data_IF_484354034756
#
_entry.id   IF_484354034756
#
_cell.length_a   1.000
_cell.length_b   1.000
_cell.length_c   1.000
_cell.angle_alpha   90.00
_cell.angle_beta   90.00
_cell.angle_gamma   90.00
#
_symmetry.space_group_name_H-M   'P 1'
#
loop_
_entity.id
_entity.type
_entity.pdbx_description
1 polymer ?
#
# COMPACT_ATOMS: atom_id res chain seq x y z
N UNK A 1 -21.93 -70.54 -5.66
CA UNK A 1 -21.98 -69.95 -3.77
C UNK A 1 -22.66 -68.20 -4.02
N UNK A 2 -23.99 -68.09 -3.48
CA UNK A 2 -24.30 -67.14 -2.58
C UNK A 2 -25.22 -66.06 -3.59
N UNK A 3 -26.38 -65.41 -3.28
CA UNK A 3 -27.73 -65.23 -4.11
C UNK A 3 -27.86 -63.60 -4.18
N UNK A 4 -28.83 -63.11 -3.82
CA UNK A 4 -29.43 -62.38 -4.31
C UNK A 4 -30.34 -60.93 -4.97
N UNK A 5 -30.88 -60.57 -5.54
CA UNK A 5 -31.93 -59.60 -5.53
C UNK A 5 -31.31 -58.04 -4.74
N UNK A 6 -31.76 -56.96 -6.13
CA UNK A 6 -32.50 -56.04 -5.42
C UNK A 6 -32.66 -55.16 -6.94
N UNK A 7 -34.11 -54.99 -7.38
CA UNK A 7 -34.39 -53.37 -7.97
C UNK A 7 -35.33 -52.40 -6.73
N UNK A 8 -35.33 -50.89 -6.72
CA UNK A 8 -34.97 -49.68 -8.07
C UNK A 8 -34.95 -48.85 -6.81
N UNK A 9 -33.84 -47.45 -7.34
CA UNK A 9 -34.27 -46.37 -6.30
C UNK A 9 -33.69 -45.35 -7.75
N UNK A 10 -34.86 -44.24 -7.61
CA UNK A 10 -35.58 -43.43 -8.61
C UNK A 10 -34.53 -42.21 -9.15
N UNK A 11 -34.79 -42.19 -10.55
CA UNK A 11 -33.81 -40.83 -10.87
C UNK A 11 -33.93 -39.77 -10.62
N UNK A 12 -32.42 -39.73 -9.16
CA UNK A 12 -33.07 -37.93 -8.58
C UNK A 12 -32.97 -36.56 -9.76
N UNK A 13 -33.87 -36.00 -9.73
CA UNK A 13 -33.37 -34.62 -10.65
C UNK A 13 -32.10 -34.09 -10.56
N UNK A 14 -31.80 -34.04 -12.02
CA UNK A 14 -30.24 -33.30 -12.09
C UNK A 14 -30.29 -31.84 -11.78
N UNK A 15 -29.28 -31.15 -10.75
CA UNK A 15 -29.51 -29.63 -10.45
C UNK A 15 -29.73 -28.99 -11.72
N UNK A 16 -30.56 -28.51 -12.05
CA UNK A 16 -30.29 -26.84 -12.97
C UNK A 16 -29.12 -26.13 -12.73
N UNK A 17 -28.13 -25.86 -13.16
CA UNK A 17 -27.14 -24.75 -12.99
C UNK A 17 -27.90 -23.41 -12.71
N UNK A 18 -27.71 -23.01 -11.16
CA UNK A 18 -28.18 -21.50 -11.22
C UNK A 18 -27.28 -20.74 -11.85
N UNK A 19 -28.30 -19.73 -12.57
CA UNK A 19 -27.41 -18.40 -13.09
C UNK A 19 -27.00 -17.85 -12.08
N UNK A 20 -25.37 -17.89 -12.37
CA UNK A 20 -24.51 -16.79 -11.18
C UNK A 20 -24.92 -15.62 -12.31
N UNK A 21 -25.26 -14.46 -11.05
CA UNK A 21 -24.88 -13.45 -12.46
C UNK A 21 -23.36 -12.93 -12.54
N UNK A 22 -23.03 -12.43 -13.62
CA UNK A 22 -21.81 -12.19 -14.22
C UNK A 22 -21.43 -10.95 -12.69
N UNK A 23 -20.09 -11.04 -12.73
CA UNK A 23 -19.43 -10.47 -11.77
C UNK A 23 -19.78 -8.92 -12.10
N UNK A 24 -20.54 -8.02 -11.19
CA UNK A 24 -20.44 -7.02 -11.32
C UNK A 24 -18.95 -6.00 -11.71
N UNK A 25 -19.08 -6.09 -12.78
CA UNK A 25 -17.73 -4.99 -13.57
C UNK A 25 -17.75 -4.36 -12.44
N UNK A 26 -16.35 -4.24 -12.10
CA UNK A 26 -16.25 -3.26 -11.02
C UNK A 26 -15.99 -1.70 -11.68
N UNK A 27 -17.08 -0.92 -11.33
CA UNK A 27 -16.31 0.06 -12.10
C UNK A 27 -15.14 0.66 -11.44
N UNK A 28 -14.49 1.15 -12.76
CA UNK A 28 -13.05 1.74 -12.54
C UNK A 28 -12.81 2.20 -10.78
N UNK A 29 -12.16 1.80 -10.21
CA UNK A 29 -12.16 2.56 -9.04
C UNK A 29 -11.30 3.69 -9.60
N UNK A 30 -11.61 5.34 -8.60
CA UNK A 30 -10.74 6.29 -9.27
C UNK A 30 -9.82 5.93 -8.85
N UNK A 31 -9.10 6.93 -9.37
CA UNK A 31 -6.90 6.65 -9.79
C UNK A 31 -6.76 6.63 -8.49
N UNK A 32 -6.08 5.68 -7.32
CA UNK A 32 -5.99 5.91 -6.32
C UNK A 32 -5.04 7.08 -6.50
N UNK A 33 -4.87 7.96 -5.05
CA UNK A 33 -4.51 9.13 -5.14
C UNK A 33 -3.06 9.31 -5.02
N UNK A 34 -2.54 8.09 -5.05
CA UNK A 34 -1.17 8.39 -5.30
C UNK A 34 -0.73 7.12 -6.21
N UNK A 35 -1.30 6.65 -7.31
CA UNK A 35 -1.11 5.84 -8.50
C UNK A 35 -0.27 6.09 -9.36
N UNK A 36 0.71 7.07 -9.51
CA UNK A 36 1.38 7.89 -10.03
C UNK A 36 3.07 7.95 -9.34
N UNK A 37 2.58 7.65 -7.94
CA UNK A 37 3.78 7.99 -6.87
C UNK A 37 4.83 7.13 -7.55
N UNK A 38 6.30 7.60 -7.73
CA UNK A 38 7.68 7.28 -8.05
C UNK A 38 8.06 6.44 -6.86
N UNK A 39 7.70 4.90 -7.10
CA UNK A 39 8.40 3.71 -6.09
C UNK A 39 10.10 4.14 -6.72
N UNK A 40 10.97 3.47 -5.70
CA UNK A 40 12.00 3.11 -5.09
C UNK A 40 12.37 1.84 -6.28
N UNK A 41 13.57 1.78 -6.45
CA UNK A 41 14.00 0.87 -6.92
C UNK A 41 14.03 -0.46 -6.14
N UNK A 42 13.13 -1.89 -6.82
CA UNK A 42 13.26 -2.70 -6.02
C UNK A 42 11.93 -2.39 -4.65
N UNK A 43 11.51 -1.29 -4.53
CA UNK A 43 10.40 -1.62 -3.41
C UNK A 43 9.39 -2.11 -3.79
N UNK A 44 9.00 -2.76 -2.61
CA UNK A 44 7.70 -3.74 -2.32
C UNK A 44 6.69 -3.49 -1.58
N UNK A 45 5.56 -3.68 -1.73
CA UNK A 45 4.85 -3.30 -0.78
C UNK A 45 4.87 -4.50 0.59
N UNK A 46 4.83 -3.90 1.71
CA UNK A 46 5.31 -4.84 3.08
C UNK A 46 4.41 -3.76 4.41
N UNK A 47 3.84 -3.60 4.01
CA UNK A 47 3.25 -3.09 5.29
C UNK A 47 1.66 -3.56 5.23
N UNK A 48 1.61 -4.98 5.93
CA UNK A 48 0.02 -5.44 5.99
C UNK A 48 -0.95 -4.54 6.74
N UNK A 49 -2.32 -4.14 6.06
CA UNK A 49 -2.72 -3.19 6.15
C UNK A 49 -2.84 -2.10 5.80
N UNK A 50 -1.80 -1.70 5.64
CA UNK A 50 -1.46 -0.25 5.70
C UNK A 50 -1.63 -0.36 3.96
N UNK A 51 -2.33 0.82 2.82
CA UNK A 51 -2.78 1.04 1.82
C UNK A 51 -0.91 1.88 1.64
N UNK A 52 -0.71 1.90 0.11
CA UNK A 52 0.51 2.86 -0.12
C UNK A 52 1.69 2.89 0.63
N UNK A 53 1.58 1.51 1.76
CA UNK A 53 3.34 1.59 2.00
C UNK A 53 3.88 0.64 1.56
N UNK A 54 5.08 1.18 1.27
CA UNK A 54 6.28 0.72 0.46
C UNK A 54 7.69 -0.10 1.29
N UNK A 55 8.34 -0.37 1.28
CA UNK A 55 9.62 -1.27 1.76
C UNK A 55 10.83 -0.96 0.48
N UNK A 56 11.99 0.11 0.57
CA UNK A 56 12.75 0.14 -0.51
C UNK A 56 14.40 -0.58 0.47
N UNK A 57 14.48 -2.06 -0.11
CA UNK A 57 15.97 -2.10 0.59
C UNK A 57 16.97 -1.39 0.00
N UNK A 58 17.46 -1.03 -1.16
CA UNK A 58 18.42 0.02 -1.51
C UNK A 58 18.63 1.13 -0.69
N UNK A 59 18.02 1.53 0.31
CA UNK A 59 18.62 2.37 1.19
C UNK A 59 18.46 2.21 2.35
N UNK A 60 20.20 2.03 2.98
CA UNK A 60 20.10 1.83 4.60
C UNK A 60 19.39 2.41 5.44
N UNK A 61 19.25 3.98 4.49
CA UNK A 61 18.84 5.17 5.47
C UNK A 61 17.48 5.84 4.71
N UNK A 62 16.61 6.39 5.56
CA UNK A 62 15.65 7.06 5.32
C UNK A 62 16.08 8.64 4.03
N UNK A 63 17.42 8.64 4.08
CA UNK A 63 18.04 10.15 3.75
C UNK A 63 18.37 10.17 2.26
N UNK A 64 18.99 8.50 1.77
CA UNK A 64 18.49 8.31 0.76
C UNK A 64 17.44 8.32 -0.43
N UNK A 65 16.82 7.60 0.20
CA UNK A 65 15.45 7.15 0.01
C UNK A 65 14.94 8.48 -0.38
N UNK A 66 14.98 9.50 0.43
CA UNK A 66 14.19 10.74 0.62
C UNK A 66 14.18 11.76 -0.58
N UNK A 67 16.05 11.22 -0.98
CA UNK A 67 16.43 12.51 -1.72
C UNK A 67 16.16 11.84 -2.80
N UNK A 68 16.49 10.04 -3.52
CA UNK A 68 15.79 9.93 -4.62
C UNK A 68 14.24 9.92 -5.10
N UNK A 69 13.56 10.28 -3.92
CA UNK A 69 12.06 10.15 -4.16
C UNK A 69 11.74 11.27 -4.48
N UNK A 70 12.02 12.40 -3.37
CA UNK A 70 12.13 14.38 -3.68
C UNK A 70 12.79 13.89 -5.61
N UNK A 71 13.78 14.06 -6.19
CA UNK A 71 14.31 14.01 -7.22
C UNK A 71 13.45 13.39 -8.43
N UNK A 72 12.24 12.47 -8.13
CA UNK A 72 11.63 11.68 -8.88
C UNK A 72 10.59 12.36 -9.03
N UNK A 73 9.81 12.91 -7.42
CA UNK A 73 8.42 13.69 -7.39
C UNK A 73 8.83 14.99 -8.25
N UNK A 74 9.90 15.79 -7.73
CA UNK A 74 10.43 16.81 -8.58
C UNK A 74 10.33 16.89 -10.07
N UNK A 75 10.88 15.91 -10.71
CA UNK A 75 10.85 15.30 -12.05
C UNK A 75 9.48 15.01 -12.67
N UNK A 76 7.87 15.06 -12.02
CA UNK A 76 7.06 14.82 -12.28
C UNK A 76 6.01 16.16 -11.88
N UNK A 77 6.78 17.44 -11.53
CA UNK A 77 6.46 18.59 -11.16
C UNK A 77 5.58 18.93 -9.52
N UNK A 78 5.92 17.47 -8.39
CA UNK A 78 5.51 17.30 -7.45
C UNK A 78 6.65 18.81 -6.59
N UNK A 79 5.81 19.38 -5.59
CA UNK A 79 6.66 19.58 -4.52
C UNK A 79 6.90 19.09 -3.62
N UNK A 80 7.85 19.33 -2.64
CA UNK A 80 7.90 18.67 -1.41
C UNK A 80 8.59 19.28 -0.43
N UNK A 81 7.88 19.82 0.53
CA UNK A 81 8.03 20.81 2.09
C UNK A 81 8.61 19.93 3.05
N UNK A 82 9.95 19.39 4.10
CA UNK A 82 9.58 19.20 5.17
C UNK A 82 9.24 19.74 5.80
N UNK A 83 8.43 18.73 6.68
CA UNK A 83 7.38 19.41 7.57
C UNK A 83 7.52 18.28 8.79
N UNK A 84 8.81 17.71 9.08
CA UNK A 84 8.88 16.82 10.28
C UNK A 84 8.93 17.71 11.51
N UNK A 85 9.84 18.64 11.65
CA UNK A 85 9.71 19.01 12.93
C UNK A 85 8.71 20.02 13.41
N UNK A 86 7.41 20.02 12.42
CA UNK A 86 6.58 20.48 12.63
C UNK A 86 5.44 19.56 12.94
N UNK A 87 5.43 18.21 13.03
CA UNK A 87 4.64 16.89 13.15
C UNK A 87 4.98 16.12 14.07
N UNK A 88 6.41 16.15 14.13
CA UNK A 88 7.07 14.78 14.87
C UNK A 88 8.68 15.12 15.17
N UNK A 89 9.09 14.68 16.58
CA UNK A 89 10.56 15.29 17.11
C UNK A 89 11.33 14.56 15.58
N UNK A 90 12.33 14.87 15.53
CA UNK A 90 13.71 14.92 14.31
C UNK A 90 14.26 13.76 14.79
N UNK A 91 14.67 13.80 16.21
CA UNK A 91 14.99 11.94 17.15
C UNK A 91 14.14 11.12 16.76
N UNK A 92 12.68 11.09 16.02
CA UNK A 92 12.29 9.58 16.05
C UNK A 92 12.35 8.97 15.00
N UNK A 93 13.04 8.94 14.11
CA UNK A 93 13.58 8.15 13.31
C UNK A 93 12.66 8.03 11.93
N UNK A 94 11.96 8.96 11.46
CA UNK A 94 10.89 8.87 10.56
C UNK A 94 11.63 10.87 9.98
N UNK A 95 10.83 11.13 8.63
CA UNK A 95 10.97 11.57 7.95
C UNK A 95 9.85 11.85 7.52
N UNK A 96 8.98 13.24 7.54
CA UNK A 96 7.62 13.79 7.10
C UNK A 96 7.63 14.39 5.68
N UNK A 97 6.88 14.79 4.73
CA UNK A 97 7.09 15.41 3.60
C UNK A 97 5.82 15.90 3.65
N UNK A 98 5.63 17.18 3.41
CA UNK A 98 4.19 17.37 2.53
C UNK A 98 4.72 17.60 1.06
N UNK A 99 3.83 16.47 0.03
CA UNK A 99 3.78 16.51 -1.33
C UNK A 99 2.50 17.21 -2.00
N UNK A 100 2.69 18.29 -2.59
CA UNK A 100 1.98 18.88 -2.97
C UNK A 100 2.27 19.09 -4.86
N UNK A 101 1.35 19.14 -5.64
CA UNK A 101 1.20 19.38 -6.94
C UNK A 101 -0.08 20.26 -7.47
N UNK A 102 0.29 21.30 -8.31
CA UNK A 102 -1.09 21.96 -8.81
C UNK A 102 -1.84 21.53 -9.59
N UNK A 103 -3.39 21.30 -9.06
CA UNK A 103 -4.36 20.53 -9.86
C UNK A 103 -4.47 18.99 -9.07
N UNK A 104 -3.57 19.02 -7.96
CA UNK A 104 -3.99 17.71 -7.18
C UNK A 104 -4.41 17.87 -6.00
N UNK A 105 -4.46 16.79 -5.26
CA UNK A 105 -4.81 16.44 -3.73
C UNK A 105 -3.06 16.53 -3.00
N UNK A 106 -2.55 17.52 -2.11
CA UNK A 106 -1.56 17.35 -1.31
C UNK A 106 -2.02 16.18 -0.30
N UNK A 107 -0.73 15.61 0.00
CA UNK A 107 -0.98 14.45 0.62
C UNK A 107 0.46 14.43 1.47
N UNK A 108 1.24 13.14 2.54
CA UNK A 108 1.95 13.77 3.22
C UNK A 108 2.82 12.16 2.62
N UNK A 109 3.86 12.06 2.77
CA UNK A 109 4.90 11.01 2.79
C UNK A 109 6.23 10.97 3.91
N UNK A 110 5.73 9.82 4.22
CA UNK A 110 6.04 9.72 5.63
C UNK A 110 7.41 8.39 5.55
N UNK A 111 8.46 8.26 5.48
CA UNK A 111 9.62 7.78 5.50
C UNK A 111 10.36 7.51 6.60
N UNK A 112 10.35 6.24 6.95
CA UNK A 112 10.58 5.48 8.40
C UNK A 112 11.37 4.57 8.17
N UNK A 113 12.42 4.62 9.24
CA UNK A 113 13.94 4.16 8.82
C UNK A 113 13.93 2.41 9.68
N UNK A 114 14.01 1.69 9.12
CA UNK A 114 13.63 0.44 9.53
C UNK A 114 15.05 -0.46 9.66
N UNK A 115 15.00 -1.70 10.46
CA UNK A 115 15.86 -2.62 10.41
C UNK A 115 16.91 -3.02 9.41
N UNK A 116 15.78 -3.51 8.67
CA UNK A 116 15.90 -3.75 6.75
C UNK A 116 15.50 -2.90 5.52
N UNK A 117 15.96 -1.96 6.03
CA UNK A 117 16.15 -0.31 5.06
C UNK A 117 14.94 0.47 5.15
N UNK A 118 13.97 0.93 4.41
CA UNK A 118 13.45 2.12 4.56
C UNK A 118 11.75 1.85 4.51
N UNK A 119 10.63 2.00 5.24
CA UNK A 119 9.67 1.87 4.90
C UNK A 119 9.09 3.43 4.18
N UNK A 120 8.09 3.46 3.19
CA UNK A 120 7.55 4.95 3.03
C UNK A 120 6.41 4.47 2.83
N UNK A 121 5.54 5.68 3.00
CA UNK A 121 3.95 5.37 3.14
C UNK A 121 3.10 6.62 2.54
N UNK A 122 2.37 6.97 1.71
CA UNK A 122 2.01 7.91 1.66
C UNK A 122 0.09 8.29 2.26
N UNK A 123 0.25 9.10 3.18
CA UNK A 123 -0.83 9.25 3.81
C UNK A 123 -1.93 10.91 3.53
N UNK A 124 -2.93 10.96 3.53
CA UNK A 124 -3.52 12.03 3.58
C UNK A 124 -3.05 13.00 5.03
N UNK A 125 -2.76 12.38 5.81
CA UNK A 125 -2.73 13.33 6.90
C UNK A 125 -1.19 12.79 7.34
N UNK A 126 -0.54 13.66 8.55
CA UNK A 126 1.26 13.13 8.68
C UNK A 126 0.97 12.25 9.75
N UNK A 127 1.71 11.23 9.97
CA UNK A 127 1.62 10.07 10.47
C UNK A 127 1.92 10.47 11.99
N UNK A 128 1.34 9.71 13.44
CA UNK A 128 1.71 9.71 14.70
C UNK A 128 3.03 9.23 14.86
N UNK A 129 3.67 9.64 15.93
CA UNK A 129 4.58 9.24 17.04
C UNK A 129 4.59 7.37 16.92
N UNK A 130 2.93 7.15 17.36
CA UNK A 130 3.01 6.16 17.51
C UNK A 130 2.82 4.65 16.45
N UNK A 131 2.19 5.41 15.15
CA UNK A 131 1.79 5.13 13.81
C UNK A 131 3.68 4.55 13.58
N UNK A 132 4.24 5.84 14.17
CA UNK A 132 5.68 5.46 13.05
C UNK A 132 6.54 4.77 13.97
N UNK A 133 6.71 4.61 15.38
CA UNK A 133 7.24 3.22 16.31
C UNK A 133 6.51 1.92 16.04
N UNK A 134 5.10 1.33 15.62
CA UNK A 134 4.52 0.33 15.05
C UNK A 134 5.57 -0.12 13.98
N UNK A 135 5.80 1.01 13.19
CA UNK A 135 6.44 0.58 11.76
C UNK A 135 7.53 -0.11 11.85
N UNK A 136 8.58 0.86 13.02
CA UNK A 136 9.63 0.64 13.16
C UNK A 136 10.02 -0.74 14.21
N UNK A 137 9.19 -1.34 14.74
CA UNK A 137 8.88 -2.84 15.46
C UNK A 137 8.43 -3.57 14.35
N UNK A 138 8.04 -3.16 13.05
CA UNK A 138 7.91 -4.41 11.85
C UNK A 138 8.95 -4.81 11.53
#
# INVERSE_FOLDING_TARGET
>A
VEPPSAPPEPVAAEPEPAFVPPPAASEPAPPALYANFPHLDGAQAACEGLADCWRSPVSSSWRGAASDLQARLEAQGYTLSNVTGEVLSLDSGVRVYAVSKPGEANYYLNLVSVRDGVLYTMTAEPMTTDQVLALQQS
#
